data_IF_905050596856
#
_entry.id   IF_905050596856
#
_cell.length_a   1.000
_cell.length_b   1.000
_cell.length_c   1.000
_cell.angle_alpha   90.00
_cell.angle_beta   90.00
_cell.angle_gamma   90.00
#
_symmetry.space_group_name_H-M   'P 1'
#
loop_
_entity.id
_entity.type
_entity.pdbx_description
1 polymer ?
#
# COMPACT_ATOMS: atom_id res chain seq x y z
N UNK A 1 -4.21 -37.59 -35.84
CA UNK A 1 -5.25 -36.56 -35.25
C UNK A 1 -5.00 -36.19 -33.62
N UNK A 2 -4.33 -37.06 -32.79
CA UNK A 2 -4.05 -36.82 -31.26
C UNK A 2 -3.43 -35.71 -30.85
N UNK A 3 -2.66 -34.84 -32.13
CA UNK A 3 -1.60 -33.27 -31.37
C UNK A 3 -2.48 -32.35 -31.57
N UNK A 4 -3.80 -32.47 -32.11
CA UNK A 4 -4.60 -31.21 -32.78
C UNK A 4 -6.11 -31.07 -31.34
N UNK A 5 -6.23 -32.61 -31.36
CA UNK A 5 -7.04 -32.82 -29.81
C UNK A 5 -5.96 -32.42 -28.64
N UNK A 6 -5.12 -32.66 -28.17
CA UNK A 6 -3.86 -32.29 -27.22
C UNK A 6 -3.88 -30.61 -27.21
N UNK A 7 -3.97 -29.71 -28.51
CA UNK A 7 -3.77 -28.97 -28.58
C UNK A 7 -4.99 -27.99 -27.95
N UNK A 8 -6.31 -28.59 -28.43
CA UNK A 8 -7.40 -27.99 -27.75
C UNK A 8 -7.76 -28.32 -26.75
N UNK A 9 -7.70 -29.47 -25.88
CA UNK A 9 -7.50 -29.56 -24.57
C UNK A 9 -6.89 -29.20 -23.22
N UNK A 10 -5.56 -28.47 -23.95
CA UNK A 10 -5.25 -27.50 -23.31
C UNK A 10 -5.35 -26.04 -23.50
N UNK A 11 -5.41 -25.84 -24.74
CA UNK A 11 -6.19 -24.53 -24.88
C UNK A 11 -7.38 -24.39 -24.03
N UNK A 12 -8.35 -25.41 -24.09
CA UNK A 12 -9.65 -25.25 -22.91
C UNK A 12 -9.16 -25.24 -21.77
N UNK A 13 -8.14 -25.60 -21.29
CA UNK A 13 -7.37 -25.70 -19.76
C UNK A 13 -7.40 -24.30 -19.32
N UNK A 14 -6.20 -23.93 -20.31
CA UNK A 14 -5.22 -22.45 -20.28
C UNK A 14 -6.90 -21.15 -20.10
N UNK A 15 -8.12 -21.86 -21.22
CA UNK A 15 -9.47 -20.80 -21.00
C UNK A 15 -10.10 -21.01 -19.63
N UNK A 16 -10.10 -22.24 -19.21
CA UNK A 16 -11.08 -21.89 -18.21
C UNK A 16 -9.97 -21.65 -16.66
N UNK A 17 -9.01 -22.05 -16.31
CA UNK A 17 -8.11 -21.64 -15.34
C UNK A 17 -7.80 -20.01 -15.88
N UNK A 18 -7.82 -19.58 -17.21
CA UNK A 18 -8.45 -17.65 -16.96
C UNK A 18 -9.40 -17.08 -16.49
N UNK A 19 -10.09 -17.82 -17.14
CA UNK A 19 -11.88 -17.24 -17.16
C UNK A 19 -12.22 -17.30 -15.93
N UNK A 20 -11.56 -18.57 -14.92
CA UNK A 20 -12.20 -18.63 -13.09
C UNK A 20 -11.39 -17.78 -12.27
N UNK A 21 -9.96 -17.26 -12.86
CA UNK A 21 -8.76 -16.57 -12.24
C UNK A 21 -9.71 -15.19 -12.36
N UNK A 22 -11.17 -15.23 -13.39
CA UNK A 22 -11.20 -13.28 -13.31
C UNK A 22 -12.39 -13.29 -12.43
N UNK A 23 -13.58 -14.62 -12.46
CA UNK A 23 -14.98 -14.64 -11.72
C UNK A 23 -15.36 -14.68 -10.66
N UNK A 24 -14.13 -15.32 -9.53
CA UNK A 24 -14.86 -15.38 -8.11
C UNK A 24 -13.59 -15.41 -6.71
N UNK A 25 -13.80 -14.97 -5.97
CA UNK A 25 -12.86 -14.90 -4.37
C UNK A 25 -13.04 -15.24 -3.28
N UNK A 26 -14.30 -16.63 -3.40
CA UNK A 26 -15.17 -16.62 -2.27
C UNK A 26 -15.57 -18.13 -2.17
N UNK A 27 -14.93 -19.09 -2.64
CA UNK A 27 -14.78 -20.41 -2.40
C UNK A 27 -13.87 -21.07 -1.19
N UNK A 28 -14.65 -21.97 -0.23
CA UNK A 28 -14.29 -22.56 0.86
C UNK A 28 -12.85 -23.22 0.50
N UNK A 29 -11.37 -23.30 0.54
CA UNK A 29 -10.54 -23.96 0.45
C UNK A 29 -10.62 -26.00 0.09
N UNK A 30 -11.28 -26.33 1.27
CA UNK A 30 -11.80 -27.96 1.09
C UNK A 30 -12.68 -28.44 -0.23
N UNK A 31 -13.31 -27.43 -0.87
CA UNK A 31 -14.10 -28.19 -1.89
C UNK A 31 -13.47 -27.77 -3.15
N UNK A 32 -12.15 -26.15 -3.07
CA UNK A 32 -11.24 -26.26 -4.36
C UNK A 32 -10.61 -27.40 -4.15
N UNK A 33 -10.07 -28.01 -3.32
CA UNK A 33 -9.00 -29.15 -3.41
C UNK A 33 -9.72 -29.97 -3.87
N UNK A 34 -10.57 -30.30 -3.12
CA UNK A 34 -11.84 -31.98 -3.80
C UNK A 34 -11.94 -32.13 -5.20
N UNK A 35 -12.51 -30.94 -6.10
CA UNK A 35 -12.59 -30.66 -7.88
C UNK A 35 -11.87 -30.75 -8.03
N UNK A 36 -10.54 -29.72 -7.71
CA UNK A 36 -9.81 -29.84 -8.89
C UNK A 36 -8.91 -31.32 -8.71
N UNK A 37 -8.13 -32.13 -7.65
CA UNK A 37 -7.54 -32.69 -7.50
C UNK A 37 -7.83 -34.40 -8.43
N UNK A 38 -9.43 -34.11 -8.66
CA UNK A 38 -10.56 -35.20 -9.06
C UNK A 38 -10.28 -35.01 -10.63
N UNK A 39 -10.40 -34.01 -11.15
CA UNK A 39 -9.81 -33.56 -12.69
C UNK A 39 -8.60 -33.71 -12.70
N UNK A 40 -7.58 -33.44 -11.81
CA UNK A 40 -6.23 -33.76 -11.70
C UNK A 40 -6.09 -35.33 -12.50
N UNK A 41 -6.32 -36.44 -11.43
CA UNK A 41 -6.46 -37.53 -11.62
C UNK A 41 -6.83 -38.16 -12.65
N UNK A 42 -7.55 -37.52 -13.37
CA UNK A 42 -8.43 -38.56 -14.50
C UNK A 42 -7.36 -38.35 -15.59
N UNK A 43 -7.17 -36.36 -15.51
CA UNK A 43 -6.17 -36.02 -16.97
C UNK A 43 -4.38 -36.67 -16.49
N UNK A 44 -4.01 -36.87 -15.17
CA UNK A 44 -2.91 -37.51 -15.68
C UNK A 44 -2.61 -38.63 -15.70
N UNK A 45 -3.88 -39.61 -15.44
CA UNK A 45 -4.14 -41.25 -15.56
C UNK A 45 -4.46 -41.38 -17.30
N UNK A 46 -5.24 -40.32 -18.00
CA UNK A 46 -4.95 -40.03 -19.59
C UNK A 46 -4.03 -40.27 -20.25
N UNK A 47 -3.30 -39.46 -19.33
CA UNK A 47 -1.96 -38.79 -20.17
C UNK A 47 -0.86 -39.82 -20.18
N UNK A 48 -0.62 -40.77 -19.26
CA UNK A 48 -0.08 -41.59 -19.06
C UNK A 48 -0.39 -42.75 -20.17
N UNK A 49 -1.32 -43.06 -20.24
CA UNK A 49 -1.78 -43.88 -21.56
C UNK A 49 -1.81 -43.44 -22.73
N UNK A 50 -1.74 -42.01 -22.81
CA UNK A 50 -1.47 -41.49 -24.35
C UNK A 50 0.24 -41.57 -24.70
N UNK A 51 0.53 -40.95 -24.09
CA UNK A 51 2.00 -40.35 -24.09
C UNK A 51 2.99 -41.62 -23.86
N UNK A 52 2.85 -43.02 -23.16
CA UNK A 52 3.93 -44.03 -22.32
C UNK A 52 5.03 -43.38 -21.26
N UNK A 53 4.89 -42.04 -21.20
CA UNK A 53 5.98 -41.98 -20.07
C UNK A 53 5.44 -42.02 -18.68
N UNK A 54 6.44 -42.79 -17.70
CA UNK A 54 6.40 -43.61 -16.88
C UNK A 54 5.63 -42.56 -15.77
N UNK A 55 4.39 -43.26 -15.07
CA UNK A 55 3.45 -42.87 -13.73
C UNK A 55 4.04 -41.59 -13.29
N UNK A 56 5.67 -41.97 -12.60
CA UNK A 56 6.28 -41.20 -11.68
C UNK A 56 6.48 -39.46 -12.55
N UNK A 57 7.08 -39.91 -13.91
CA UNK A 57 6.96 -38.03 -14.06
C UNK A 57 6.12 -37.56 -14.13
N UNK A 58 4.82 -38.13 -14.76
CA UNK A 58 3.59 -37.21 -14.41
C UNK A 58 2.87 -36.86 -12.83
N UNK A 59 3.19 -38.01 -12.00
CA UNK A 59 2.78 -37.30 -10.51
C UNK A 59 3.93 -36.10 -10.23
N UNK A 60 5.07 -36.00 -10.65
CA UNK A 60 6.25 -34.87 -10.05
C UNK A 60 5.94 -33.78 -11.05
N UNK A 61 5.27 -33.73 -12.37
CA UNK A 61 4.45 -32.20 -13.11
C UNK A 61 3.36 -32.38 -12.42
N UNK A 62 2.39 -33.32 -11.78
CA UNK A 62 1.28 -32.88 -11.50
C UNK A 62 0.99 -32.14 -9.90
N UNK A 63 2.24 -33.14 -9.24
CA UNK A 63 2.62 -32.32 -7.66
C UNK A 63 3.43 -30.98 -7.99
N UNK A 64 3.66 -30.62 -8.60
CA UNK A 64 4.72 -29.15 -8.77
C UNK A 64 3.96 -28.27 -9.72
N UNK A 65 2.30 -28.60 -10.62
CA UNK A 65 1.11 -27.68 -10.67
C UNK A 65 0.22 -27.74 -9.22
N UNK A 66 0.26 -28.40 -8.71
CA UNK A 66 -0.74 -28.27 -7.35
C UNK A 66 -0.01 -27.19 -6.65
N UNK A 67 1.39 -27.63 -6.63
CA UNK A 67 2.29 -26.72 -5.31
C UNK A 67 2.10 -25.32 -5.75
N UNK A 68 2.25 -24.94 -7.39
CA UNK A 68 2.25 -23.61 -7.63
C UNK A 68 0.73 -23.16 -7.40
N UNK A 69 0.06 -23.97 -7.85
CA UNK A 69 -1.47 -23.32 -7.18
C UNK A 69 -1.81 -23.15 -5.95
N UNK A 70 -1.14 -23.72 -5.04
CA UNK A 70 -1.62 -23.42 -3.79
C UNK A 70 -0.27 -22.28 -2.88
N UNK A 71 0.75 -22.28 -3.51
CA UNK A 71 1.48 -21.50 -3.42
C UNK A 71 1.08 -19.64 -4.18
N UNK A 72 0.09 -20.13 -5.37
CA UNK A 72 -0.66 -19.06 -5.71
C UNK A 72 -1.95 -18.83 -4.94
N UNK A 73 -2.73 -19.57 -4.38
CA UNK A 73 -4.04 -19.25 -3.74
C UNK A 73 -3.18 -18.76 -2.29
N UNK A 74 -1.88 -18.95 -1.44
CA UNK A 74 -1.40 -18.37 -0.38
C UNK A 74 -1.27 -17.08 -0.85
N UNK A 75 -0.18 -16.93 -1.90
CA UNK A 75 0.56 -15.57 -2.40
C UNK A 75 -1.22 -14.68 -2.87
N UNK A 76 -2.00 -14.92 -3.39
CA UNK A 76 -3.36 -14.02 -3.86
C UNK A 76 -3.64 -13.83 -2.13
N UNK A 77 -4.16 -14.67 -0.93
CA UNK A 77 -4.66 -14.56 0.34
C UNK A 77 -3.96 -13.63 1.28
N UNK A 78 -2.18 -13.10 1.00
CA UNK A 78 -1.58 -12.66 1.56
C UNK A 78 -1.35 -11.16 1.12
N UNK A 79 -1.08 -11.57 -0.53
CA UNK A 79 -0.43 -10.37 -0.56
C UNK A 79 -1.75 -9.85 -1.91
N UNK A 80 -2.87 -9.62 -1.95
CA UNK A 80 -4.13 -8.99 -1.96
C UNK A 80 -4.15 -8.17 -3.35
N UNK A 81 -2.95 -7.19 -3.40
CA UNK A 81 -2.77 -6.62 -3.90
C UNK A 81 -1.87 -6.48 -4.76
N UNK A 82 -0.88 -7.07 -4.87
CA UNK A 82 0.46 -7.23 -5.83
C UNK A 82 -0.31 -7.09 -7.45
N UNK A 83 0.82 -6.16 -8.30
CA UNK A 83 0.17 -6.03 -9.69
C UNK A 83 0.19 -7.17 -10.59
N UNK A 84 -0.44 -6.88 -11.26
CA UNK A 84 -0.90 -8.19 -12.25
C UNK A 84 0.13 -8.77 -13.33
N UNK A 85 1.02 -7.62 -13.87
CA UNK A 85 2.22 -8.18 -14.16
C UNK A 85 3.46 -8.82 -13.46
N UNK A 86 3.56 -8.39 -12.41
CA UNK A 86 4.67 -9.14 -11.59
C UNK A 86 3.98 -10.63 -11.01
N UNK A 87 2.97 -10.97 -11.09
CA UNK A 87 2.11 -11.98 -10.56
C UNK A 87 2.35 -12.81 -11.56
N UNK A 88 2.39 -12.39 -13.19
CA UNK A 88 2.49 -13.45 -14.33
C UNK A 88 3.89 -13.32 -14.62
N UNK A 89 5.26 -12.58 -14.12
CA UNK A 89 6.26 -12.80 -14.13
C UNK A 89 6.44 -13.75 -12.86
N UNK A 90 6.28 -13.42 -12.01
CA UNK A 90 6.36 -14.62 -10.47
C UNK A 90 6.23 -16.14 -11.12
N UNK A 91 5.13 -16.25 -11.69
CA UNK A 91 4.26 -17.67 -12.50
C UNK A 91 4.79 -17.95 -13.38
N UNK A 92 5.35 -17.24 -14.61
CA UNK A 92 5.56 -17.13 -15.61
C UNK A 92 7.72 -18.24 -14.92
N UNK A 93 8.22 -17.42 -14.18
CA UNK A 93 10.12 -17.70 -14.19
C UNK A 93 9.50 -19.04 -12.92
N UNK A 94 8.41 -19.46 -12.18
CA UNK A 94 8.47 -20.54 -11.67
C UNK A 94 7.89 -21.62 -12.38
N UNK A 95 7.47 -21.68 -13.88
CA UNK A 95 6.39 -22.41 -14.33
C UNK A 95 8.43 -22.80 -15.64
N UNK A 96 8.94 -21.58 -15.75
CA UNK A 96 9.88 -21.82 -16.77
C UNK A 96 11.45 -22.43 -16.14
N UNK A 97 11.38 -22.45 -14.71
CA UNK A 97 12.22 -23.30 -13.87
C UNK A 97 11.89 -24.37 -13.73
N UNK A 98 10.42 -25.42 -13.05
CA UNK A 98 9.99 -26.53 -13.17
C UNK A 98 10.15 -26.90 -14.72
N UNK A 99 10.03 -26.53 -15.68
CA UNK A 99 9.86 -26.93 -17.17
C UNK A 99 11.90 -27.38 -17.67
N UNK A 100 12.50 -26.44 -16.84
CA UNK A 100 13.85 -26.74 -17.28
C UNK A 100 14.18 -27.68 -16.44
N UNK A 101 14.32 -27.75 -15.13
CA UNK A 101 14.71 -28.47 -14.36
C UNK A 101 13.97 -30.35 -14.43
N UNK A 102 12.65 -30.31 -15.45
CA UNK A 102 12.49 -31.55 -15.87
C UNK A 102 12.85 -31.92 -17.12
N UNK A 103 13.31 -31.10 -17.62
CA UNK A 103 13.75 -31.50 -19.54
C UNK A 103 15.16 -31.83 -18.42
N UNK A 104 16.01 -30.96 -17.79
CA UNK A 104 17.43 -31.24 -17.59
C UNK A 104 17.67 -32.70 -16.49
N UNK A 105 16.24 -33.71 -16.26
CA UNK A 105 16.35 -34.66 -15.23
C UNK A 105 15.98 -35.90 -16.67
N UNK A 106 15.06 -35.57 -17.56
CA UNK A 106 14.94 -36.40 -18.61
C UNK A 106 16.30 -36.66 -19.68
N UNK A 107 17.12 -36.28 -19.52
CA UNK A 107 18.51 -35.98 -20.72
C UNK A 107 19.12 -36.34 -19.93
N UNK A 108 19.43 -36.46 -18.76
CA UNK A 108 20.79 -36.86 -18.16
C UNK A 108 20.56 -38.41 -17.03
N UNK A 109 19.48 -39.23 -17.00
CA UNK A 109 19.12 -40.73 -16.31
C UNK A 109 18.83 -41.74 -17.01
N UNK A 110 19.94 -42.69 -17.43
CA UNK A 110 19.58 -44.03 -17.47
C UNK A 110 18.61 -44.77 -16.85
N UNK A 111 19.25 -44.30 -15.84
CA UNK A 111 18.95 -45.39 -14.58
C UNK A 111 17.94 -44.74 -13.01
N UNK A 112 16.99 -45.34 -13.68
CA UNK A 112 15.79 -45.14 -12.29
C UNK A 112 15.87 -44.87 -11.25
N UNK A 113 16.81 -44.89 -10.40
CA UNK A 113 16.78 -45.49 -9.14
C UNK A 113 17.35 -43.76 -8.35
N UNK A 114 18.42 -43.75 -8.60
CA UNK A 114 19.35 -41.96 -8.17
C UNK A 114 19.17 -40.68 -8.71
N UNK A 115 18.74 -40.39 -9.81
CA UNK A 115 18.51 -39.39 -10.60
C UNK A 115 17.06 -38.58 -10.02
N UNK A 116 16.23 -39.46 -9.23
CA UNK A 116 14.56 -38.70 -8.92
C UNK A 116 15.10 -38.08 -7.98
N UNK A 117 15.65 -38.36 -6.97
CA UNK A 117 16.20 -37.64 -5.83
C UNK A 117 16.92 -36.53 -5.92
N UNK A 118 17.67 -36.48 -6.55
CA UNK A 118 18.41 -35.24 -7.39
C UNK A 118 17.54 -34.12 -8.12
N UNK A 119 16.63 -34.71 -8.77
CA UNK A 119 15.13 -33.89 -9.84
C UNK A 119 14.91 -32.90 -8.03
N UNK A 120 14.40 -33.64 -7.15
CA UNK A 120 13.48 -33.43 -6.53
C UNK A 120 14.60 -32.43 -5.85
N UNK A 121 15.80 -32.30 -5.15
CA UNK A 121 16.16 -31.77 -4.36
C UNK A 121 16.86 -30.01 -5.09
N UNK A 122 17.16 -30.24 -6.91
CA UNK A 122 17.05 -29.21 -7.40
C UNK A 122 15.61 -28.57 -7.67
N UNK A 123 14.66 -29.27 -7.53
CA UNK A 123 13.53 -28.24 -7.81
C UNK A 123 13.05 -28.00 -6.90
N UNK A 124 13.24 -28.42 -5.28
CA UNK A 124 12.61 -27.38 -3.83
C UNK A 124 13.90 -26.79 -3.88
N UNK A 125 14.88 -26.87 -4.07
CA UNK A 125 16.50 -25.93 -4.21
C UNK A 125 16.01 -24.42 -4.68
N UNK A 126 15.28 -25.25 -6.18
CA UNK A 126 15.16 -23.51 -6.75
C UNK A 126 13.97 -22.59 -6.01
N UNK A 127 13.15 -23.30 -5.24
CA UNK A 127 11.82 -22.65 -4.90
C UNK A 127 11.91 -22.20 -3.46
N UNK A 128 12.48 -22.54 -2.88
CA UNK A 128 13.04 -22.56 -1.65
C UNK A 128 14.21 -21.17 -1.25
N UNK A 129 14.77 -21.43 -2.37
CA UNK A 129 15.88 -20.18 -2.28
C UNK A 129 15.79 -18.89 -2.25
N UNK A 130 14.62 -18.54 -3.33
CA UNK A 130 14.19 -17.38 -3.79
C UNK A 130 12.87 -16.78 -2.02
N UNK A 131 12.29 -18.02 -2.12
CA UNK A 131 11.53 -17.55 -0.56
C UNK A 131 11.80 -17.41 0.59
N UNK A 132 12.97 -18.10 0.72
CA UNK A 132 14.11 -17.86 1.99
C UNK A 132 14.49 -15.80 1.81
N UNK A 133 15.31 -15.82 0.54
CA UNK A 133 16.03 -14.97 0.41
C UNK A 133 14.92 -13.22 0.72
N UNK A 134 13.89 -13.94 0.00
CA UNK A 134 12.72 -12.37 -0.20
C UNK A 134 12.77 -12.21 1.70
N UNK A 135 12.18 -13.42 2.45
CA UNK A 135 11.77 -13.16 3.56
C UNK A 135 13.00 -12.75 4.64
N UNK A 136 14.48 -13.08 3.86
CA UNK A 136 15.54 -12.52 4.72
C UNK A 136 15.88 -11.12 4.87
N UNK A 137 15.53 -10.31 3.14
CA UNK A 137 15.25 -9.31 2.73
C UNK A 137 14.39 -8.43 3.67
N UNK A 138 13.58 -8.76 3.76
CA UNK A 138 12.22 -8.27 4.80
C UNK A 138 12.67 -8.39 6.04
N UNK A 139 13.44 -9.31 6.80
CA UNK A 139 13.63 -9.19 8.06
C UNK A 139 14.55 -8.50 8.15
N UNK A 140 15.79 -8.25 7.09
CA UNK A 140 16.70 -7.39 7.30
C UNK A 140 16.36 -5.48 6.95
N UNK A 141 15.27 -5.13 6.98
CA UNK A 141 14.76 -3.88 6.59
C UNK A 141 14.85 -3.46 5.54
N UNK A 142 15.85 -4.10 4.60
CA UNK A 142 16.72 -3.54 3.16
C UNK A 142 15.49 -2.74 2.59
N UNK A 143 14.60 -3.38 2.31
CA UNK A 143 13.40 -3.19 1.07
C UNK A 143 12.01 -3.20 1.92
N UNK A 144 11.66 -2.18 2.31
CA UNK A 144 10.35 -1.72 2.62
C UNK A 144 9.19 -1.84 1.53
N UNK A 145 9.06 -3.55 1.03
CA UNK A 145 7.79 -3.66 0.59
C UNK A 145 6.69 -3.32 0.35
N UNK A 146 6.04 -2.87 1.36
CA UNK A 146 4.55 -2.50 1.94
C UNK A 146 4.35 -0.79 1.49
N UNK A 147 5.90 -0.51 1.61
CA UNK A 147 5.83 1.45 1.46
C UNK A 147 5.79 1.19 -0.11
N UNK A 148 5.98 0.67 -1.17
CA UNK A 148 5.83 0.75 -2.56
C UNK A 148 4.87 0.27 -3.31
N UNK A 149 3.73 -0.18 -2.68
CA UNK A 149 2.59 -0.80 -3.17
C UNK A 149 1.28 -0.74 -2.29
N UNK A 150 1.58 0.21 -1.25
CA UNK A 150 0.25 0.97 -0.48
C UNK A 150 -0.57 1.87 -1.49
N UNK A 151 -1.31 1.02 -2.18
CA UNK A 151 -2.75 2.09 -2.45
C UNK A 151 -3.86 1.86 -1.69
N UNK A 152 -4.29 3.37 -1.38
CA UNK A 152 -5.52 3.28 -0.38
C UNK A 152 -6.69 2.66 -0.56
N UNK A 153 -7.28 1.55 0.27
CA UNK A 153 -7.94 0.76 0.74
C UNK A 153 -8.24 1.01 2.15
N UNK A 154 -9.25 1.69 2.59
CA UNK A 154 -9.38 1.78 4.11
C UNK A 154 -9.05 0.64 4.96
N UNK A 155 -8.36 0.55 5.87
CA UNK A 155 -8.05 0.04 6.64
C UNK A 155 -9.43 -0.10 7.42
N UNK A 156 -9.61 -1.61 7.85
CA UNK A 156 -10.54 -1.42 8.90
C UNK A 156 -10.27 -1.26 10.01
N UNK A 157 -10.35 0.22 10.82
CA UNK A 157 -9.69 0.72 12.12
C UNK A 157 -10.19 -0.32 13.16
N UNK A 158 -9.59 -1.24 13.78
CA UNK A 158 -9.49 -1.90 14.70
C UNK A 158 -9.82 -0.53 16.28
N UNK A 159 -10.92 -0.72 16.27
CA UNK A 159 -12.00 0.49 17.60
C UNK A 159 -11.14 0.43 18.57
N UNK A 160 -10.30 1.83 18.79
CA UNK A 160 -9.43 2.09 19.72
C UNK A 160 -10.59 2.66 20.99
N UNK A 161 -11.34 1.87 21.81
CA UNK A 161 -12.21 2.51 22.59
C UNK A 161 -11.50 3.71 23.91
N UNK A 162 -10.92 4.40 23.71
CA UNK A 162 -10.80 5.81 24.37
C UNK A 162 -11.07 6.62 23.29
N UNK A 163 -10.26 6.88 22.04
CA UNK A 163 -11.03 7.35 21.03
C UNK A 163 -12.24 7.54 20.58
N UNK A 164 -12.95 6.20 20.38
CA UNK A 164 -14.52 6.23 20.24
C UNK A 164 -15.62 7.05 21.54
N UNK A 165 -15.00 7.00 22.62
CA UNK A 165 -15.48 7.73 23.85
C UNK A 165 -15.32 9.44 23.73
N UNK A 166 -13.71 9.85 23.37
CA UNK A 166 -13.83 11.23 23.01
C UNK A 166 -14.64 11.87 21.61
N UNK A 167 -14.60 10.69 20.77
CA UNK A 167 -15.53 11.73 19.74
C UNK A 167 -17.53 11.62 20.24
N UNK A 168 -17.58 10.74 21.02
CA UNK A 168 -19.02 10.75 21.65
C UNK A 168 -19.28 11.60 22.20
N UNK A 169 -18.23 12.11 23.71
CA UNK A 169 -18.34 13.20 24.20
C UNK A 169 -18.21 14.34 23.67
N UNK A 170 -17.62 14.78 22.70
CA UNK A 170 -17.79 15.92 21.52
C UNK A 170 -18.71 15.74 21.02
N UNK A 171 -20.14 15.07 21.00
CA UNK A 171 -21.35 15.14 20.16
C UNK A 171 -22.01 14.14 19.17
N UNK A 172 -20.71 13.41 18.93
CA UNK A 172 -21.00 12.87 17.35
C UNK A 172 -21.77 11.55 17.31
N UNK A 173 -22.57 11.28 16.47
CA UNK A 173 -23.34 10.01 16.36
C UNK A 173 -22.20 8.84 16.50
N UNK A 174 -22.48 7.78 15.75
CA UNK A 174 -21.63 6.69 15.39
C UNK A 174 -21.34 6.48 13.96
N UNK A 175 -22.08 6.88 13.07
CA UNK A 175 -22.61 6.90 11.45
C UNK A 175 -21.02 8.09 11.36
N UNK A 176 -21.36 9.41 12.00
CA UNK A 176 -20.47 10.67 12.31
C UNK A 176 -18.69 9.82 12.70
N UNK A 177 -19.08 9.40 13.64
CA UNK A 177 -17.50 8.57 14.36
C UNK A 177 -16.84 7.84 13.29
N UNK A 178 -17.62 7.11 12.16
CA UNK A 178 -16.83 6.38 11.12
C UNK A 178 -16.65 7.20 10.39
N UNK A 179 -17.55 8.33 9.60
CA UNK A 179 -17.16 8.57 8.50
C UNK A 179 -15.61 9.47 9.17
N UNK A 180 -15.54 10.21 9.94
CA UNK A 180 -14.86 11.10 10.54
C UNK A 180 -13.50 10.38 10.69
N UNK A 181 -13.58 9.07 11.21
CA UNK A 181 -12.00 8.49 11.31
C UNK A 181 -11.67 7.90 9.83
N UNK A 182 -13.02 7.59 8.98
CA UNK A 182 -12.70 7.16 7.18
C UNK A 182 -11.57 8.26 6.89
N UNK A 183 -12.20 9.25 6.93
CA UNK A 183 -11.47 11.13 5.89
C UNK A 183 -10.23 11.15 7.05
N UNK A 184 -10.11 11.12 8.63
CA UNK A 184 -9.10 11.08 9.18
C UNK A 184 -7.75 10.26 8.84
N UNK A 185 -8.21 9.03 8.37
CA UNK A 185 -7.51 7.56 8.12
C UNK A 185 -6.54 8.19 6.99
N UNK A 186 -8.00 8.95 5.39
CA UNK A 186 -7.21 9.11 4.30
C UNK A 186 -5.79 10.23 4.76
N UNK A 187 -6.43 11.33 5.01
CA UNK A 187 -5.82 12.41 4.87
C UNK A 187 -4.47 12.01 5.89
N UNK A 188 -4.38 11.48 7.34
CA UNK A 188 -2.87 10.89 7.90
C UNK A 188 -2.19 10.14 7.02
N UNK A 189 -2.62 9.38 5.76
CA UNK A 189 -1.98 8.46 5.06
C UNK A 189 -1.38 9.67 3.69
N UNK A 190 -2.45 10.63 3.41
CA UNK A 190 -1.75 11.94 2.24
C UNK A 190 -0.14 12.38 2.85
N UNK A 191 -0.92 13.00 4.42
CA UNK A 191 0.36 13.94 5.14
C UNK A 191 1.62 12.54 4.96
N UNK A 192 1.37 11.46 5.42
CA UNK A 192 2.94 10.68 5.55
C UNK A 192 3.35 10.57 3.98
N UNK A 193 2.58 10.46 3.29
CA UNK A 193 3.26 10.62 1.38
C UNK A 193 3.90 11.66 1.50
N UNK A 194 2.98 12.81 2.00
CA UNK A 194 4.24 14.50 1.10
C UNK A 194 5.22 14.58 1.86
N UNK A 195 5.57 13.42 3.18
CA UNK A 195 6.83 14.10 3.85
C UNK A 195 7.54 13.11 3.41
N UNK A 196 6.91 12.09 2.53
CA UNK A 196 8.10 10.95 2.10
C UNK A 196 8.62 12.02 0.36
N UNK A 197 7.23 12.47 0.32
CA UNK A 197 8.00 12.79 -1.65
C UNK A 197 8.53 14.57 -1.35
N UNK A 198 8.35 15.17 -0.15
CA UNK A 198 8.92 16.53 0.17
C UNK A 198 10.67 15.93 0.89
N UNK A 199 10.73 15.15 0.98
CA UNK A 199 12.01 14.67 1.32
C UNK A 199 13.14 14.31 0.37
N UNK A 200 12.34 13.43 -0.47
CA UNK A 200 13.41 12.82 -2.08
C UNK A 200 14.12 13.75 -2.73
N UNK A 201 13.89 15.20 -3.17
CA UNK A 201 14.52 15.94 -3.75
C UNK A 201 14.81 16.98 -3.12
N UNK A 202 15.96 17.55 -2.95
CA UNK A 202 16.76 18.94 -2.29
C UNK A 202 16.13 20.31 -2.19
N UNK A 203 15.31 20.61 -3.71
CA UNK A 203 14.38 21.72 -3.85
C UNK A 203 13.46 21.39 -2.98
N UNK A 204 12.43 20.28 -3.17
CA UNK A 204 11.20 19.86 -1.78
C UNK A 204 11.86 19.85 -0.56
N UNK A 205 12.62 19.29 0.05
CA UNK A 205 13.51 19.40 1.33
C UNK A 205 13.17 21.06 1.86
N UNK A 206 13.82 21.96 0.96
CA UNK A 206 13.90 23.24 0.99
C UNK A 206 12.83 24.05 1.36
N UNK A 207 11.68 23.42 0.53
CA UNK A 207 10.29 24.18 0.91
C UNK A 207 9.64 23.79 2.39
N UNK A 208 9.81 22.61 2.63
CA UNK A 208 9.64 22.14 3.46
C UNK A 208 9.94 22.55 4.69
N UNK A 209 11.28 22.82 4.50
CA UNK A 209 12.29 23.48 5.77
C UNK A 209 11.55 25.58 6.06
N UNK A 210 11.12 25.94 4.95
CA UNK A 210 10.86 26.91 4.88
C UNK A 210 9.97 27.36 5.22
N UNK A 211 8.84 26.50 5.11
CA UNK A 211 7.67 26.97 5.25
C UNK A 211 6.62 25.75 6.57
N UNK A 212 7.64 25.09 6.71
CA UNK A 212 7.30 24.22 7.46
C UNK A 212 6.21 23.20 7.23
N UNK A 213 6.02 23.30 6.09
CA UNK A 213 4.94 22.14 5.52
C UNK A 213 4.07 21.18 6.24
N UNK A 214 5.05 20.46 6.62
CA UNK A 214 5.07 18.95 6.94
C UNK A 214 4.31 19.06 8.23
N UNK A 215 5.02 20.02 9.44
CA UNK A 215 4.90 20.21 10.46
C UNK A 215 3.54 20.99 10.99
N UNK A 216 2.96 21.67 10.05
CA UNK A 216 1.88 22.48 9.98
C UNK A 216 0.91 21.17 9.58
N UNK A 217 1.07 20.68 8.41
CA UNK A 217 0.08 19.38 8.16
C UNK A 217 -0.31 18.68 9.27
N UNK A 218 0.98 17.73 10.03
CA UNK A 218 0.91 17.57 11.02
C UNK A 218 -0.31 17.81 12.34
N UNK A 219 0.40 19.35 12.75
CA UNK A 219 -0.70 19.97 13.52
C UNK A 219 -1.96 19.93 12.98
N UNK A 220 -2.13 20.41 12.26
CA UNK A 220 -3.32 20.65 11.90
C UNK A 220 -4.18 19.46 11.64
N UNK A 221 -3.80 18.23 11.60
CA UNK A 221 -4.37 17.50 11.42
C UNK A 221 -4.49 16.79 13.40
N UNK A 222 -3.81 16.84 14.13
CA UNK A 222 -3.88 17.10 15.24
C UNK A 222 -5.12 17.68 15.78
N UNK A 223 -5.40 18.38 15.26
CA UNK A 223 -6.14 19.94 16.01
C UNK A 223 -7.61 19.20 15.72
N UNK A 224 -7.36 19.20 13.97
CA UNK A 224 -8.92 18.51 13.74
C UNK A 224 -9.30 17.28 14.63
N UNK A 225 -8.56 16.30 14.98
CA UNK A 225 -8.86 15.20 15.52
C UNK A 225 -8.93 15.41 17.31
N UNK A 226 -8.39 16.55 17.35
CA UNK A 226 -8.65 17.16 19.39
C UNK A 226 -9.86 17.98 19.35
N UNK A 227 -10.60 18.26 18.22
CA UNK A 227 -11.81 18.58 17.68
C UNK A 227 -12.69 18.25 16.92
N UNK A 228 -12.76 17.30 16.47
CA UNK A 228 -13.76 16.57 15.45
C UNK A 228 -15.00 17.51 14.94
N UNK A 229 -15.64 18.06 15.45
CA UNK A 229 -16.77 19.27 15.74
C UNK A 229 -16.89 20.30 14.28
N UNK A 230 -15.56 20.14 14.55
CA UNK A 230 -14.99 21.66 13.55
C UNK A 230 -14.12 20.69 12.46
N UNK A 231 -14.70 19.63 11.91
CA UNK A 231 -14.07 19.25 10.41
C UNK A 231 -14.39 19.75 9.64
N UNK A 232 -15.95 20.51 9.20
CA UNK A 232 -15.71 21.42 8.10
C UNK A 232 -15.37 22.27 7.97
N UNK A 233 -14.80 23.01 9.14
CA UNK A 233 -13.68 24.18 9.09
C UNK A 233 -12.67 24.14 8.47
N UNK A 234 -12.21 22.45 8.16
CA UNK A 234 -10.81 22.17 7.95
C UNK A 234 -10.96 21.00 6.17
N UNK A 235 -12.40 21.42 5.76
CA UNK A 235 -12.83 21.00 4.67
C UNK A 235 -11.93 21.59 3.51
N UNK A 236 -11.54 22.24 3.19
CA UNK A 236 -10.60 22.78 2.06
C UNK A 236 -8.90 22.03 2.32
N UNK A 237 -8.66 21.65 3.41
CA UNK A 237 -7.41 21.46 3.97
C UNK A 237 -7.35 19.94 3.58
N UNK A 238 -8.44 19.66 3.76
CA UNK A 238 -8.62 18.10 3.98
C UNK A 238 -8.89 17.65 2.26
N UNK A 239 -9.74 17.85 1.68
CA UNK A 239 -9.82 17.69 0.52
C UNK A 239 -9.18 18.08 -1.04
N UNK A 240 -8.78 19.06 -0.52
CA UNK A 240 -7.85 19.98 -1.58
C UNK A 240 -6.09 20.29 -1.23
N UNK A 241 -5.78 21.58 -0.13
CA UNK A 241 -4.16 21.50 -0.16
C UNK A 241 -3.87 20.13 0.17
N UNK A 242 -3.99 19.66 1.41
CA UNK A 242 -3.17 18.34 1.38
C UNK A 242 -3.24 17.31 0.38
N UNK A 243 -4.36 17.06 -0.16
CA UNK A 243 -4.03 15.96 -1.43
C UNK A 243 -3.02 16.61 -2.52
N UNK A 244 -3.58 18.00 -3.03
CA UNK A 244 -2.78 19.05 -4.17
C UNK A 244 -1.61 18.80 -3.93
N UNK A 245 -0.82 18.80 -2.10
CA UNK A 245 0.48 19.04 -2.36
C UNK A 245 1.23 17.58 -2.53
N UNK A 246 0.57 16.92 -1.62
CA UNK A 246 0.95 15.65 -1.88
C UNK A 246 0.98 14.86 -3.60
N UNK A 247 0.33 15.25 -4.14
CA UNK A 247 -0.05 14.77 -5.81
C UNK A 247 1.49 15.96 -6.49
N UNK A 248 1.25 16.92 -6.50
CA UNK A 248 2.39 17.73 -6.90
C UNK A 248 3.89 17.23 -6.48
N UNK A 249 4.32 17.00 -5.18
CA UNK A 249 5.40 16.43 -4.81
C UNK A 249 5.92 15.32 -5.43
N UNK A 250 4.99 14.16 -5.48
CA UNK A 250 4.91 12.94 -5.87
C UNK A 250 5.42 13.46 -7.50
N UNK A 251 4.16 13.97 -8.29
CA UNK A 251 4.87 14.13 -10.03
C UNK A 251 5.61 15.17 -10.03
N UNK A 252 6.59 15.71 -9.45
CA UNK A 252 7.86 16.41 -8.99
C UNK A 252 8.87 15.60 -9.06
N UNK A 253 8.71 14.33 -8.11
CA UNK A 253 9.95 13.66 -8.19
C UNK A 253 10.18 12.63 -9.32
N UNK A 254 8.49 12.47 -9.71
CA UNK A 254 8.22 11.57 -10.85
C UNK A 254 9.36 12.01 -12.19
N UNK A 255 9.15 13.34 -12.45
CA UNK A 255 9.52 13.83 -13.80
C UNK A 255 10.96 14.24 -13.09
N UNK A 256 11.69 15.13 -11.60
CA UNK A 256 13.36 15.14 -11.92
C UNK A 256 13.90 13.71 -11.95
N UNK A 257 13.58 12.52 -11.40
CA UNK A 257 14.04 11.47 -12.00
C UNK A 257 14.29 10.81 -13.12
N UNK A 258 13.61 11.88 -14.34
CA UNK A 258 13.51 11.20 -15.78
C UNK A 258 15.54 11.56 -16.17
N UNK A 259 16.01 10.81 -17.09
CA UNK A 259 17.58 10.97 -17.55
C UNK A 259 17.29 12.26 -18.58
N UNK A 260 16.34 12.19 -19.52
CA UNK A 260 15.94 12.90 -20.43
C UNK A 260 15.33 14.05 -19.98
N UNK A 261 16.03 15.41 -19.75
CA UNK A 261 14.97 16.73 -19.39
C UNK A 261 15.45 17.42 -20.58
N UNK A 262 14.40 17.96 -21.17
CA UNK A 262 14.08 19.14 -21.94
C UNK A 262 14.15 20.72 -21.23
N UNK A 263 14.48 22.02 -21.90
CA UNK A 263 14.48 22.89 -21.23
C UNK A 263 12.88 23.57 -20.50
N UNK A 264 11.82 22.79 -21.87
CA UNK A 264 10.35 22.57 -20.94
C UNK A 264 9.91 21.96 -20.09
N UNK A 265 11.05 20.95 -19.56
CA UNK A 265 10.82 19.92 -18.30
C UNK A 265 11.37 20.56 -17.38
N UNK A 266 12.23 21.79 -17.46
CA UNK A 266 13.07 22.37 -16.62
C UNK A 266 12.05 23.28 -15.46
N UNK A 267 11.35 23.91 -16.99
CA UNK A 267 10.67 25.13 -16.77
C UNK A 267 8.93 24.56 -15.73
N UNK A 268 8.94 23.20 -16.00
CA UNK A 268 7.83 22.70 -15.34
C UNK A 268 7.93 22.43 -13.77
N UNK A 269 8.82 22.13 -13.81
CA UNK A 269 9.64 21.56 -12.83
C UNK A 269 9.84 22.75 -11.70
N UNK A 270 10.25 23.71 -12.40
CA UNK A 270 10.20 25.36 -11.65
C UNK A 270 9.06 25.55 -11.10
N UNK A 271 8.18 25.67 -12.34
CA UNK A 271 6.70 25.97 -11.47
C UNK A 271 5.84 25.53 -10.89
N UNK A 272 6.27 23.66 -10.67
CA UNK A 272 6.15 23.11 -9.90
C UNK A 272 6.13 23.06 -8.33
N UNK A 273 6.98 23.47 -7.82
CA UNK A 273 8.00 23.80 -6.80
C UNK A 273 7.09 25.05 -6.69
N UNK A 274 7.19 26.21 -7.17
CA UNK A 274 6.14 27.23 -7.12
C UNK A 274 5.26 27.26 -6.16
N UNK A 275 4.59 26.23 -7.29
CA UNK A 275 2.89 25.93 -7.18
C UNK A 275 2.89 24.93 -4.77
N UNK A 276 3.96 24.17 -5.13
CA UNK A 276 3.88 23.55 -3.81
C UNK A 276 4.18 24.70 -2.47
N UNK A 277 4.77 25.84 -3.17
CA UNK A 277 5.13 26.96 -2.11
C UNK A 277 3.68 27.52 -1.70
N UNK A 278 3.21 27.84 -3.04
CA UNK A 278 2.37 28.35 -2.12
C UNK A 278 0.99 27.93 -1.72
N UNK A 279 0.52 26.01 -1.97
CA UNK A 279 -0.28 25.38 -1.66
C UNK A 279 0.81 25.31 -0.22
N UNK A 280 1.57 25.79 0.50
CA UNK A 280 1.98 25.53 1.65
C UNK A 280 1.99 26.51 2.74
N UNK A 281 1.85 27.75 1.77
CA UNK A 281 1.32 29.06 2.11
C UNK A 281 -0.29 29.07 2.54
N UNK A 282 -0.71 28.56 1.55
CA UNK A 282 -2.12 28.42 1.84
C UNK A 282 -2.16 27.59 2.96
N UNK A 283 -1.88 26.36 3.40
CA UNK A 283 -2.12 25.41 4.14
C UNK A 283 -1.39 25.73 5.30
N UNK A 284 -0.96 26.62 5.63
CA UNK A 284 -0.45 27.80 6.93
C UNK A 284 -1.45 28.81 7.08
N UNK A 285 -1.82 29.14 6.44
CA UNK A 285 -3.47 30.39 6.64
C UNK A 285 -4.32 29.67 6.54
N UNK A 286 -4.88 28.36 6.62
CA UNK A 286 -5.67 27.61 6.61
C UNK A 286 -5.45 27.23 8.23
N UNK A 287 -4.67 26.59 8.48
CA UNK A 287 -4.46 26.28 9.40
C UNK A 287 -4.19 27.55 10.66
N UNK A 288 -4.13 28.71 10.80
CA UNK A 288 -4.07 29.67 11.82
C UNK A 288 -5.72 30.27 11.44
N UNK A 289 -6.70 30.20 10.72
CA UNK A 289 -8.02 30.77 10.15
C UNK A 289 -8.31 29.44 11.51
N UNK A 290 -8.10 28.25 11.42
CA UNK A 290 -8.74 27.39 12.00
C UNK A 290 -8.93 27.34 13.29
N UNK A 291 -7.53 28.17 14.08
CA UNK A 291 -7.44 28.92 15.37
C UNK A 291 -7.94 30.15 15.45
N UNK A 292 -8.08 30.83 14.39
CA UNK A 292 -8.52 32.17 14.94
C UNK A 292 -9.54 32.87 16.38
N UNK A 293 -10.63 31.94 16.39
CA UNK A 293 -11.50 31.95 17.36
C UNK A 293 -10.98 32.12 18.73
N UNK A 294 -9.77 30.76 19.02
CA UNK A 294 -9.08 30.85 20.19
C UNK A 294 -7.77 31.71 20.49
N UNK A 295 -7.59 32.52 19.22
CA UNK A 295 -6.47 33.66 19.76
C UNK A 295 -7.41 35.12 19.54
N UNK A 296 -8.43 34.98 18.59
CA UNK A 296 -9.37 36.50 19.43
C UNK A 296 -9.77 36.07 20.83
N UNK A 297 -10.34 35.03 21.60
CA UNK A 297 -10.93 34.77 22.70
C UNK A 297 -9.09 35.23 23.53
N UNK A 298 -8.21 34.40 23.01
CA UNK A 298 -7.24 35.05 24.05
C UNK A 298 -6.30 36.16 23.95
N UNK A 299 -6.61 37.02 23.13
CA UNK A 299 -6.54 38.39 23.15
C UNK A 299 -7.49 38.89 23.84
N UNK A 300 -8.92 39.05 24.06
CA UNK A 300 -9.93 39.83 24.58
C UNK A 300 -9.67 39.46 26.00
N UNK A 301 -9.29 38.22 26.86
CA UNK A 301 -9.03 37.50 27.43
C UNK A 301 -7.67 38.51 27.97
N UNK A 302 -6.16 38.45 27.29
CA UNK A 302 -5.70 39.48 27.64
C UNK A 302 -5.83 40.77 28.32
N UNK A 303 -6.62 41.68 27.16
CA UNK A 303 -7.23 43.06 27.58
C UNK A 303 -7.80 43.03 28.36
N UNK A 304 -8.43 42.27 29.01
CA UNK A 304 -9.15 41.90 30.25
C UNK A 304 -8.07 42.11 31.65
N UNK A 305 -7.23 41.27 31.16
CA UNK A 305 -6.39 40.70 32.64
C UNK A 305 -5.18 42.34 32.21
N UNK A 306 -5.02 42.91 31.61
CA UNK A 306 -3.95 43.71 31.47
C UNK A 306 -4.86 45.11 32.26
N UNK A 307 -6.23 45.57 31.50
CA UNK A 307 -7.17 46.53 32.31
C UNK A 307 -7.38 46.05 33.64
N UNK A 308 -7.56 44.97 34.06
CA UNK A 308 -7.72 45.08 35.79
C UNK A 308 -6.55 44.91 36.64
N UNK A 309 -5.33 44.80 35.78
CA UNK A 309 -3.78 45.05 36.29
C UNK A 309 -3.61 46.66 36.63
N UNK A 310 -3.67 47.26 35.93
CA UNK A 310 -4.04 48.66 35.81
C UNK A 310 -4.64 49.52 36.32
N UNK A 311 -6.26 48.91 36.95
CA UNK A 311 -6.76 49.64 37.63
C UNK A 311 -7.13 49.02 38.55
N UNK A 312 -5.92 48.20 39.07
CA UNK A 312 -5.33 47.77 40.73
C UNK A 312 -4.21 48.65 41.08
N UNK A 313 -3.56 48.78 40.14
CA UNK A 313 -2.41 50.06 40.38
C UNK A 313 -2.76 51.39 40.70
N UNK A 314 -4.08 51.85 39.95
CA UNK A 314 -4.46 53.06 39.95
C UNK A 314 -4.80 53.12 41.68
N UNK A 315 -6.08 51.97 41.71
CA UNK A 315 -6.73 51.67 43.32
C UNK A 315 -5.35 51.63 44.53
N UNK A 316 -3.87 51.11 44.25
CA UNK A 316 -3.03 51.31 45.23
C UNK A 316 -2.12 52.50 45.43
N UNK A 317 -2.35 53.35 44.41
CA UNK A 317 -1.70 54.72 44.22
C UNK A 317 -2.11 55.76 45.00
N UNK A 318 -3.56 55.41 44.90
CA UNK A 318 -4.42 56.73 45.51
C UNK A 318 -5.22 56.36 46.89
N UNK A 319 -4.54 54.79 47.14
CA UNK A 319 -4.36 54.88 48.90
C UNK A 319 -3.11 55.30 49.64
N UNK A 320 -1.97 55.23 49.24
CA UNK A 320 -0.95 55.74 49.27
C UNK A 320 -0.74 56.96 49.40
N UNK A 321 -1.82 57.78 48.90
CA UNK A 321 -1.79 58.94 48.63
C UNK A 321 -2.51 59.89 50.43
N UNK A 322 -2.94 59.21 51.07
CA UNK A 322 -3.86 59.60 51.91
C UNK A 322 -3.21 59.37 53.48
#
# INVERSE_FOLDING_TARGET
MDTIILMLALACFIYQGYYYVRLNATYPLSLFVLQHYGAYIIIALMFTFLTGLSAAHITVWFTGFIFLDLLAHVYRKYFKKSNVRLRHLIYGGMVGVVTLATLLAIENTPYMGTGHLMSLIITYGTIAIPTLLILWLNQKGSIDFNRLFKHNTASSFKKNSTLTKHYHDAGLSDEDIQYFRQEMSVLRDLIIQLEDEMNQAAKLKAVNVRHNTIDVAQKFFQAIVKDPTRIVNASNTIYRTIPSLADLAAKYNEINHHIAKTKQTYLLLERTVQTIEELSEQLTEEYLAFHQEMINDLDDEIKFAEKNIHRSQHDFNDTSNL
#
